data_IF_607220410102
#
_entry.id   IF_607220410102
#
_cell.length_a   1.000
_cell.length_b   1.000
_cell.length_c   1.000
_cell.angle_alpha   90.00
_cell.angle_beta   90.00
_cell.angle_gamma   90.00
#
_symmetry.space_group_name_H-M   'P 1'
#
loop_
_entity.id
_entity.type
_entity.pdbx_description
1 polymer ?
#
# COMPACT_ATOMS: atom_id res chain seq x y z
N UNK A 1 -21.79 -18.43 23.29
CA UNK A 1 -20.74 -17.63 23.11
C UNK A 1 -21.09 -16.40 23.42
N UNK A 2 -20.09 -16.32 24.62
CA UNK A 2 -20.22 -14.19 24.30
C UNK A 2 -20.03 -13.79 23.27
N UNK A 3 -20.63 -13.08 22.74
CA UNK A 3 -20.58 -11.81 21.23
C UNK A 3 -19.37 -10.99 21.82
N UNK A 4 -17.70 -11.32 22.01
CA UNK A 4 -17.39 -10.27 21.54
C UNK A 4 -17.42 -9.25 20.68
N UNK A 5 -18.04 -8.55 21.14
CA UNK A 5 -17.91 -6.93 19.77
C UNK A 5 -16.61 -6.84 20.37
N UNK A 6 -15.70 -6.88 18.75
CA UNK A 6 -14.26 -6.90 19.20
C UNK A 6 -14.46 -5.13 18.86
N UNK A 7 -13.98 -4.70 19.96
CA UNK A 7 -13.87 -3.05 20.44
C UNK A 7 -12.45 -3.31 19.06
N UNK A 8 -12.71 -2.10 18.50
CA UNK A 8 -11.54 -1.31 18.08
C UNK A 8 -10.63 -1.27 19.06
N UNK A 9 -9.64 -1.64 18.58
CA UNK A 9 -8.17 -1.66 19.24
C UNK A 9 -7.29 -0.45 19.27
N UNK A 10 -7.85 0.33 20.19
CA UNK A 10 -7.81 1.71 19.80
C UNK A 10 -5.85 2.05 20.22
N UNK A 11 -5.16 1.04 20.31
CA UNK A 11 -3.87 1.02 20.66
C UNK A 11 -2.82 0.45 18.88
N UNK A 12 -3.35 -0.36 18.54
CA UNK A 12 -3.49 -0.53 16.77
C UNK A 12 -3.98 0.82 16.30
N UNK A 13 -4.69 1.50 16.37
CA UNK A 13 -4.58 2.63 15.59
C UNK A 13 -3.75 3.44 15.72
N UNK A 14 -3.15 3.93 16.95
CA UNK A 14 -2.42 4.86 17.69
C UNK A 14 -1.29 4.42 17.31
N UNK A 15 -1.02 3.26 17.23
CA UNK A 15 0.47 2.77 16.64
C UNK A 15 0.70 3.02 14.92
N UNK A 16 -0.19 2.76 14.22
CA UNK A 16 -0.71 2.73 13.34
C UNK A 16 -0.47 4.26 12.62
N UNK A 17 -0.60 4.89 13.44
CA UNK A 17 -0.79 6.42 13.23
C UNK A 17 0.69 7.39 13.49
N UNK A 18 1.13 6.64 14.72
CA UNK A 18 2.50 6.80 14.96
C UNK A 18 3.53 6.57 13.74
N UNK A 19 3.10 5.31 13.40
CA UNK A 19 4.50 4.59 12.88
C UNK A 19 4.03 5.48 11.05
N UNK A 20 3.27 5.48 10.88
CA UNK A 20 2.89 6.28 9.53
C UNK A 20 3.66 7.95 10.04
N UNK A 21 3.37 8.54 10.97
CA UNK A 21 4.11 9.93 11.37
C UNK A 21 5.72 10.13 11.21
N UNK A 22 6.16 8.92 11.88
CA UNK A 22 7.77 8.29 11.88
C UNK A 22 8.18 8.26 10.39
N UNK A 23 7.11 7.63 9.86
CA UNK A 23 7.76 7.41 8.14
C UNK A 23 7.95 8.33 7.44
N UNK A 24 7.09 9.27 7.90
CA UNK A 24 7.18 10.82 7.01
C UNK A 24 8.46 11.29 7.62
N UNK A 25 8.71 11.23 8.70
CA UNK A 25 9.82 12.07 9.44
C UNK A 25 11.33 11.60 9.09
N UNK A 26 10.86 10.10 8.69
CA UNK A 26 12.38 9.59 8.42
C UNK A 26 12.63 9.66 7.24
N UNK A 27 11.74 9.63 6.14
CA UNK A 27 11.76 10.12 4.98
C UNK A 27 12.41 11.71 4.72
N UNK A 28 12.10 12.59 5.38
CA UNK A 28 12.56 13.34 5.66
C UNK A 28 14.22 13.66 5.85
N UNK A 29 14.60 13.08 6.54
CA UNK A 29 15.88 13.06 7.31
C UNK A 29 17.19 13.15 6.33
N UNK A 30 17.28 12.59 5.24
CA UNK A 30 17.93 12.44 4.16
C UNK A 30 18.42 13.76 3.36
N UNK A 31 17.63 15.08 3.68
CA UNK A 31 17.64 15.80 3.06
C UNK A 31 18.30 16.75 4.01
N UNK A 32 18.59 16.39 5.48
CA UNK A 32 18.97 17.53 6.23
C UNK A 32 20.46 17.45 6.45
N UNK A 33 21.33 18.18 7.13
CA UNK A 33 22.66 18.16 7.36
C UNK A 33 23.07 18.13 8.98
N UNK A 34 23.96 17.27 9.06
CA UNK A 34 24.14 17.50 10.90
C UNK A 34 23.31 16.50 11.51
N UNK A 35 22.31 15.22 10.80
CA UNK A 35 22.04 14.67 11.64
C UNK A 35 22.76 13.53 12.22
N UNK A 36 22.48 13.30 13.42
CA UNK A 36 23.23 12.23 14.34
C UNK A 36 23.03 10.50 13.63
N UNK A 37 24.04 10.22 13.59
CA UNK A 37 24.07 8.86 12.79
C UNK A 37 23.57 7.62 13.00
N UNK A 38 23.21 7.16 14.17
CA UNK A 38 22.12 6.53 15.09
C UNK A 38 20.76 6.74 14.52
N UNK A 39 20.29 8.00 13.80
CA UNK A 39 18.93 8.31 13.52
C UNK A 39 18.87 8.27 11.92
N UNK A 40 19.72 8.38 10.73
CA UNK A 40 19.61 7.69 9.68
C UNK A 40 19.61 6.14 9.76
N UNK A 41 19.29 5.38 8.31
CA UNK A 41 19.76 4.37 7.49
C UNK A 41 21.09 4.23 7.61
N UNK A 42 21.08 2.50 8.12
CA UNK A 42 22.65 2.36 7.95
C UNK A 42 23.10 2.09 6.62
N UNK A 43 24.18 2.03 6.52
CA UNK A 43 24.95 1.80 5.69
C UNK A 43 25.18 0.13 5.17
N UNK A 44 24.90 -0.35 4.18
CA UNK A 44 25.23 -1.90 3.34
C UNK A 44 25.91 -2.23 3.87
N UNK A 45 27.01 -1.72 4.18
CA UNK A 45 28.52 -2.16 4.87
C UNK A 45 28.82 -1.84 6.30
N UNK A 46 27.53 -1.28 6.77
CA UNK A 46 27.72 -1.55 8.73
C UNK A 46 26.75 -2.52 9.22
N UNK A 47 27.53 -3.31 10.22
CA UNK A 47 27.23 -3.68 11.10
C UNK A 47 26.29 -2.87 12.68
N UNK A 48 25.53 -2.09 11.75
CA UNK A 48 24.18 -1.24 12.92
C UNK A 48 22.90 -1.18 12.42
N UNK A 49 21.74 -1.05 12.85
CA UNK A 49 20.47 -1.00 12.72
C UNK A 49 20.69 0.62 13.04
N UNK A 50 20.08 1.15 12.46
CA UNK A 50 19.80 2.98 12.34
C UNK A 50 17.65 2.82 13.07
N UNK A 51 17.92 3.95 13.60
CA UNK A 51 16.39 4.43 13.83
C UNK A 51 15.20 4.39 12.75
N UNK A 52 15.96 4.81 11.54
CA UNK A 52 15.07 5.06 10.58
C UNK A 52 14.48 3.58 10.01
N UNK A 53 16.09 2.71 10.21
CA UNK A 53 15.36 1.30 9.61
C UNK A 53 14.38 0.61 10.55
N UNK A 54 13.97 0.79 11.44
CA UNK A 54 12.82 -0.17 12.32
C UNK A 54 11.60 0.42 12.09
N UNK A 55 11.60 1.96 11.55
CA UNK A 55 10.15 2.38 11.24
C UNK A 55 9.36 1.57 10.05
N UNK A 56 9.61 1.09 9.31
CA UNK A 56 9.23 0.49 8.47
C UNK A 56 8.38 -0.81 8.61
N UNK A 57 9.56 -1.65 9.17
CA UNK A 57 9.08 -3.21 9.97
C UNK A 57 8.28 -3.15 11.19
N UNK A 58 8.11 -1.67 11.59
CA UNK A 58 6.80 -1.40 12.89
C UNK A 58 5.42 -1.30 12.14
N UNK A 59 6.02 -0.78 10.96
CA UNK A 59 4.84 -0.08 10.17
C UNK A 59 3.69 -1.39 9.60
N UNK A 60 4.46 -2.26 9.11
CA UNK A 60 4.38 -3.36 8.44
C UNK A 60 3.94 -4.43 9.47
N UNK A 61 4.53 -4.85 10.83
CA UNK A 61 3.90 -5.42 12.04
C UNK A 61 2.81 -4.83 12.45
N UNK A 62 2.47 -3.86 12.52
CA UNK A 62 1.42 -3.47 12.70
C UNK A 62 0.22 -3.07 11.53
N UNK A 63 0.27 -3.09 10.21
CA UNK A 63 -0.81 -3.76 9.68
C UNK A 63 -1.01 -5.32 9.71
N UNK A 64 -0.21 -6.05 9.62
CA UNK A 64 0.06 -7.32 9.58
C UNK A 64 -1.40 -7.56 11.05
N UNK A 65 -1.19 -7.01 12.70
CA UNK A 65 -2.51 -7.26 13.31
C UNK A 65 -3.33 -6.43 12.66
N UNK A 66 -3.42 -5.68 11.68
CA UNK A 66 -4.85 -4.84 11.97
C UNK A 66 -5.38 -5.60 10.35
N UNK A 67 -4.83 -6.53 9.80
CA UNK A 67 -5.44 -7.55 8.78
C UNK A 67 -6.58 -8.38 9.25
N UNK A 68 -6.22 -8.72 10.68
CA UNK A 68 -7.31 -9.48 11.10
C UNK A 68 -8.46 -9.61 11.55
N UNK A 69 -8.34 -7.85 11.95
CA UNK A 69 -9.68 -6.76 12.22
C UNK A 69 -10.44 -6.55 11.63
N UNK A 70 -9.87 -6.02 10.22
CA UNK A 70 -10.61 -5.79 9.27
C UNK A 70 -11.24 -7.12 8.19
N UNK A 71 -11.11 -7.83 7.83
CA UNK A 71 -11.41 -9.11 7.44
C UNK A 71 -13.05 -9.76 8.36
N UNK A 72 -12.24 -9.75 9.89
CA UNK A 72 -13.48 -10.04 10.98
C UNK A 72 -14.76 -9.29 10.38
N UNK A 73 -14.16 -8.18 10.19
CA UNK A 73 -15.41 -6.89 10.43
C UNK A 73 -15.88 -7.18 9.12
N UNK A 74 -15.69 -7.77 8.15
CA UNK A 74 -16.17 -7.84 6.58
C UNK A 74 -17.06 -9.14 7.04
N UNK A 75 -16.63 -10.21 7.82
CA UNK A 75 -17.59 -11.06 7.86
C UNK A 75 -19.26 -10.84 9.02
N UNK A 76 -18.74 -10.09 9.64
CA UNK A 76 -19.41 -9.65 10.52
C UNK A 76 -20.97 -8.51 9.36
N UNK A 77 -20.65 -7.96 8.61
CA UNK A 77 -21.21 -7.12 7.37
C UNK A 77 -21.73 -8.30 6.59
N UNK A 78 -21.71 -9.37 6.58
CA UNK A 78 -22.31 -10.34 5.71
C UNK A 78 -21.50 -10.78 4.45
N UNK A 79 -19.74 -10.38 4.21
CA UNK A 79 -19.37 -10.67 3.10
C UNK A 79 -19.18 -11.91 3.10
N UNK A 80 -18.89 -12.49 1.89
CA UNK A 80 -18.66 -14.36 1.72
C UNK A 80 -17.35 -14.37 1.82
N UNK A 81 -16.85 -15.13 1.75
CA UNK A 81 -15.56 -16.12 1.97
C UNK A 81 -15.19 -15.58 -0.06
N UNK A 82 -15.50 -15.46 -0.73
CA UNK A 82 -15.08 -15.21 -2.15
C UNK A 82 -15.37 -14.19 -2.06
N UNK A 83 -16.33 -13.14 -1.32
CA UNK A 83 -16.30 -11.68 -1.27
C UNK A 83 -14.49 -11.26 -0.46
N UNK A 84 -14.51 -11.58 0.19
CA UNK A 84 -13.24 -11.03 0.91
C UNK A 84 -11.75 -11.32 0.36
N UNK A 85 -11.86 -12.76 -0.34
CA UNK A 85 -10.79 -13.33 -1.12
C UNK A 85 -10.34 -11.81 -2.29
N UNK A 86 -11.86 -11.88 -3.02
CA UNK A 86 -11.63 -10.72 -4.36
C UNK A 86 -11.43 -9.76 -3.42
N UNK A 87 -11.96 -8.67 -2.58
CA UNK A 87 -11.40 -7.86 -2.11
C UNK A 87 -10.05 -7.98 -1.67
N UNK A 88 -9.49 -8.92 -0.73
CA UNK A 88 -8.00 -9.20 -0.68
C UNK A 88 -6.98 -8.88 -1.67
N UNK A 89 -7.77 -9.76 -3.28
CA UNK A 89 -7.17 -9.56 -4.60
C UNK A 89 -6.96 -8.36 -5.22
N UNK A 90 -8.02 -7.43 -4.95
CA UNK A 90 -7.91 -6.38 -5.66
C UNK A 90 -7.16 -5.31 -4.81
N UNK A 91 -7.58 -5.51 -3.76
CA UNK A 91 -6.35 -4.64 -3.01
C UNK A 91 -4.89 -5.12 -2.94
N UNK A 92 -4.53 -6.41 -3.05
CA UNK A 92 -2.88 -6.34 -3.08
C UNK A 92 -2.57 -5.81 -4.55
N UNK A 93 -2.86 -5.96 -5.83
CA UNK A 93 -3.30 -5.81 -7.29
C UNK A 93 -2.96 -4.10 -7.01
N UNK A 94 -3.80 -3.12 -6.16
CA UNK A 94 -3.85 -2.12 -6.29
C UNK A 94 -2.32 -1.47 -5.77
N UNK A 95 -1.77 -2.00 -4.10
CA UNK A 95 -0.86 -1.71 -3.86
C UNK A 95 0.27 -1.81 -4.40
N UNK A 96 0.43 -3.07 -4.96
CA UNK A 96 1.82 -3.53 -6.26
C UNK A 96 1.67 -2.71 -7.45
N UNK A 97 0.72 -2.23 -7.66
CA UNK A 97 0.51 -1.48 -9.35
C UNK A 97 0.67 -0.16 -8.35
N UNK A 98 0.04 0.19 -7.29
CA UNK A 98 0.57 1.99 -7.19
C UNK A 98 2.37 1.70 -6.52
N UNK A 99 2.79 0.93 -5.74
CA UNK A 99 3.98 0.35 -5.46
C UNK A 99 5.17 0.46 -7.06
N UNK A 100 4.68 -0.26 -7.73
CA UNK A 100 5.49 -0.01 -9.28
C UNK A 100 5.61 1.20 -10.05
N UNK A 101 4.42 1.76 -10.07
CA UNK A 101 4.16 3.16 -10.47
C UNK A 101 5.24 4.27 -9.38
N UNK A 102 5.52 4.61 -8.25
CA UNK A 102 6.01 5.05 -7.08
C UNK A 102 7.81 4.87 -7.42
N UNK A 103 7.62 3.56 -7.86
CA UNK A 103 9.38 3.25 -7.91
C UNK A 103 9.88 3.60 -9.01
N UNK A 104 8.61 3.52 -10.37
CA UNK A 104 9.79 4.16 -11.72
C UNK A 104 8.77 6.11 -12.06
N UNK A 105 8.62 6.70 -11.10
CA UNK A 105 8.05 7.90 -11.55
C UNK A 105 9.21 8.62 -11.42
N UNK A 106 10.90 8.38 -11.88
CA UNK A 106 11.82 8.93 -12.33
C UNK A 106 11.12 9.81 -13.33
N UNK A 107 11.71 11.17 -13.77
CA UNK A 107 11.32 11.74 -15.15
C UNK A 107 12.57 11.10 -16.37
N UNK A 108 12.01 11.59 -17.11
CA UNK A 108 12.72 11.09 -18.60
C UNK A 108 13.38 12.66 -19.16
N UNK A 109 14.92 12.52 -19.67
CA UNK A 109 15.52 13.29 -19.77
C UNK A 109 15.03 13.90 -21.34
N UNK A 110 14.70 15.14 -21.72
CA UNK A 110 14.28 15.26 -23.29
C UNK A 110 12.65 15.04 -23.31
N UNK A 111 11.99 14.78 -22.17
CA UNK A 111 10.44 14.09 -22.54
C UNK A 111 9.79 14.62 -20.88
N UNK A 112 8.87 13.95 -20.18
CA UNK A 112 8.32 14.02 -19.04
C UNK A 112 8.93 14.43 -18.20
N UNK A 113 8.53 15.71 -17.41
CA UNK A 113 9.81 15.81 -15.98
C UNK A 113 9.06 15.26 -15.11
N UNK A 114 10.33 14.89 -14.11
CA UNK A 114 9.74 14.03 -13.03
C UNK A 114 8.20 14.41 -12.11
N UNK A 115 8.06 15.71 -11.79
CA UNK A 115 7.00 16.47 -11.68
C UNK A 115 5.50 16.29 -12.35
N UNK A 116 5.77 15.90 -13.65
CA UNK A 116 4.62 15.84 -14.69
C UNK A 116 4.16 14.84 -14.52
N UNK A 117 4.93 13.80 -14.37
CA UNK A 117 4.97 12.32 -14.53
C UNK A 117 4.19 11.98 -13.03
N UNK A 118 4.87 12.51 -11.77
CA UNK A 118 4.27 12.08 -10.53
C UNK A 118 2.76 12.41 -10.67
N UNK A 119 2.25 14.26 -11.48
CA UNK A 119 1.13 14.40 -11.28
C UNK A 119 -0.19 14.13 -11.65
N UNK A 120 0.39 13.11 -13.08
CA UNK A 120 -0.51 12.44 -13.63
C UNK A 120 -0.99 10.94 -13.14
N UNK A 121 0.61 10.14 -12.76
CA UNK A 121 0.30 8.89 -12.39
C UNK A 121 -0.23 9.18 -10.93
N UNK A 122 -0.53 10.30 -10.17
CA UNK A 122 -1.70 10.28 -8.75
C UNK A 122 -2.76 10.82 -9.24
N UNK A 123 -3.25 11.44 -10.72
CA UNK A 123 -4.03 11.82 -11.18
C UNK A 123 -4.91 10.23 -11.41
N UNK A 124 -4.27 9.46 -12.47
CA UNK A 124 -4.46 8.18 -12.59
C UNK A 124 -4.96 7.51 -11.22
N UNK A 125 -4.35 7.40 -10.36
CA UNK A 125 -4.67 6.55 -8.95
C UNK A 125 -5.77 6.93 -8.57
N UNK A 126 -6.26 8.55 -8.73
CA UNK A 126 -7.51 9.05 -7.92
C UNK A 126 -8.38 8.25 -8.62
N UNK A 127 -8.64 8.58 -10.33
CA UNK A 127 -9.23 8.17 -11.19
C UNK A 127 -9.67 6.92 -10.79
N UNK A 128 -8.66 5.78 -10.78
CA UNK A 128 -8.93 4.55 -11.10
C UNK A 128 -9.16 3.61 -9.64
N UNK A 129 -8.59 3.93 -8.42
CA UNK A 129 -8.91 3.37 -7.54
C UNK A 129 -9.89 4.47 -6.45
N UNK A 130 -10.11 5.83 -6.95
CA UNK A 130 -11.00 6.38 -5.89
C UNK A 130 -12.55 5.95 -5.86
N UNK A 131 -12.50 6.28 -4.04
CA UNK A 131 -14.31 5.78 -3.71
C UNK A 131 -15.34 6.68 -4.71
N UNK A 132 -15.77 6.07 -5.51
CA UNK A 132 -17.13 6.72 -6.19
C UNK A 132 -18.62 6.73 -5.35
N UNK A 133 -19.42 7.13 -5.48
CA UNK A 133 -20.42 7.00 -4.47
C UNK A 133 -21.33 6.35 -4.99
N UNK A 134 -22.62 5.58 -4.32
CA UNK A 134 -23.25 4.82 -5.47
C UNK A 134 -24.32 5.40 -6.72
N UNK A 135 -24.21 5.39 -7.64
CA UNK A 135 -24.99 6.03 -8.63
C UNK A 135 -25.58 5.16 -9.66
N UNK A 136 -27.19 5.90 -9.90
CA UNK A 136 -27.91 5.19 -11.30
C UNK A 136 -27.55 5.72 -12.40
N UNK A 137 -28.15 5.50 -13.26
CA UNK A 137 -28.02 6.36 -14.31
C UNK A 137 -26.62 6.10 -15.26
N UNK A 138 -26.62 8.07 -15.60
CA UNK A 138 -26.03 9.37 -16.28
C UNK A 138 -24.34 9.28 -15.17
N UNK A 139 -24.85 9.26 -13.97
CA UNK A 139 -23.98 9.29 -13.08
C UNK A 139 -22.87 8.02 -13.31
N UNK A 140 -23.43 7.20 -12.79
CA UNK A 140 -22.93 5.49 -12.98
C UNK A 140 -22.16 5.07 -14.51
N UNK A 141 -22.26 5.84 -15.28
CA UNK A 141 -21.70 5.79 -16.39
C UNK A 141 -20.36 6.53 -16.78
N UNK A 142 -20.62 7.89 -16.15
CA UNK A 142 -19.69 8.91 -15.61
C UNK A 142 -18.29 8.32 -14.79
N UNK A 143 -18.63 7.77 -13.93
CA UNK A 143 -17.70 6.99 -12.76
C UNK A 143 -17.25 5.63 -13.67
N UNK A 144 -17.66 5.13 -14.25
CA UNK A 144 -16.88 4.21 -15.31
C UNK A 144 -15.85 4.65 -16.40
N UNK A 145 -16.23 5.57 -16.78
CA UNK A 145 -15.96 6.39 -18.04
C UNK A 145 -14.42 6.93 -17.01
N UNK A 146 -15.08 7.71 -15.54
CA UNK A 146 -13.77 8.43 -15.01
C UNK A 146 -12.18 6.78 -14.95
N UNK A 147 -12.90 6.13 -14.22
CA UNK A 147 -12.10 5.05 -13.83
C UNK A 147 -11.29 3.98 -15.02
N UNK A 148 -11.85 4.23 -16.48
CA UNK A 148 -11.38 3.82 -17.72
C UNK A 148 -10.41 4.78 -18.17
N UNK A 149 -10.80 5.97 -17.95
CA UNK A 149 -9.94 6.80 -17.88
C UNK A 149 -8.25 6.61 -17.35
N UNK A 150 -8.57 6.65 -15.87
CA UNK A 150 -7.47 6.12 -14.89
C UNK A 150 -6.50 5.10 -15.79
N UNK A 151 -7.52 4.38 -15.78
CA UNK A 151 -6.31 3.12 -16.40
C UNK A 151 -5.76 3.18 -17.82
N UNK A 152 -6.64 4.29 -18.74
CA UNK A 152 -5.30 3.93 -20.16
C UNK A 152 -4.76 5.20 -19.52
N UNK A 153 -5.09 6.22 -18.45
CA UNK A 153 -3.70 7.18 -18.53
C UNK A 153 -2.63 6.62 -17.58
N UNK A 154 -2.95 5.58 -16.94
CA UNK A 154 -1.33 5.06 -16.15
C UNK A 154 -1.17 4.09 -17.21
N UNK A 155 -1.50 3.44 -18.37
CA UNK A 155 -1.17 2.44 -19.52
C UNK A 155 -0.50 3.18 -20.07
N UNK A 156 -1.09 4.26 -20.49
CA UNK A 156 -0.33 5.77 -21.23
C UNK A 156 1.35 6.17 -20.70
N UNK A 157 1.45 6.21 -19.38
CA UNK A 157 2.49 6.25 -18.51
C UNK A 157 4.02 5.46 -19.07
N UNK A 158 3.31 3.98 -18.86
CA UNK A 158 3.57 3.26 -18.67
C UNK A 158 4.78 2.62 -19.91
N UNK A 159 3.72 3.04 -21.43
CA UNK A 159 3.87 2.71 -22.56
C UNK A 159 5.29 3.50 -23.17
N UNK A 160 4.75 5.56 -22.49
CA UNK A 160 5.81 6.49 -22.72
C UNK A 160 6.98 6.05 -22.04
N UNK A 161 7.37 5.41 -21.20
CA UNK A 161 8.26 5.54 -20.65
C UNK A 161 9.08 4.14 -21.11
N UNK A 162 9.26 3.31 -21.55
CA UNK A 162 9.00 2.46 -22.26
C UNK A 162 9.65 2.73 -23.52
N UNK A 163 8.84 3.59 -24.41
CA UNK A 163 9.16 3.78 -25.88
C UNK A 163 10.67 5.00 -25.32
N UNK A 164 11.41 5.86 -24.79
CA UNK A 164 11.92 6.57 -24.25
C UNK A 164 12.83 5.96 -23.70
N UNK A 165 13.19 4.48 -23.91
CA UNK A 165 14.41 3.88 -23.34
C UNK A 165 14.53 3.89 -21.58
N UNK A 166 13.81 4.30 -20.69
CA UNK A 166 13.63 4.03 -19.69
C UNK A 166 12.43 2.86 -19.26
N UNK A 167 12.79 1.44 -19.36
CA UNK A 167 11.75 0.62 -19.29
C UNK A 167 10.96 0.27 -17.87
N UNK A 168 9.79 -0.03 -17.54
CA UNK A 168 9.51 -0.14 -15.98
C UNK A 168 10.17 -1.39 -15.60
N UNK A 169 10.84 -1.23 -14.25
CA UNK A 169 11.67 -2.12 -13.37
C UNK A 169 10.80 -2.85 -12.17
N UNK A 170 10.71 -3.87 -11.89
CA UNK A 170 10.05 -4.27 -10.77
C UNK A 170 10.46 -3.79 -9.48
N UNK A 171 12.27 -4.07 -9.52
CA UNK A 171 12.59 -3.68 -8.08
C UNK A 171 12.70 -3.76 -6.71
N UNK A 172 12.37 -4.73 -5.95
CA UNK A 172 11.42 -4.88 -5.04
C UNK A 172 9.99 -4.32 -4.83
N UNK A 173 9.40 -4.06 -5.72
CA UNK A 173 8.06 -3.22 -6.01
C UNK A 173 7.31 -2.00 -5.21
N UNK A 174 8.81 -1.27 -4.54
CA UNK A 174 8.84 -0.37 -3.52
C UNK A 174 7.81 -0.63 -2.44
N UNK A 175 8.15 0.31 -1.66
CA UNK A 175 7.28 0.55 -0.36
C UNK A 175 6.06 0.18 -0.24
N UNK A 176 5.23 0.81 -1.47
CA UNK A 176 3.56 0.03 -1.32
C UNK A 176 3.53 -1.06 -1.19
N UNK A 177 4.47 -1.43 -2.78
CA UNK A 177 4.73 -3.44 -3.54
C UNK A 177 4.56 -3.91 -2.21
N UNK A 178 5.62 -3.55 -1.41
CA UNK A 178 6.12 -4.65 0.00
C UNK A 178 4.77 -4.69 0.72
N UNK A 179 4.03 -3.80 0.68
CA UNK A 179 3.14 -3.34 1.91
C UNK A 179 1.81 -4.00 1.23
N UNK A 180 1.86 -3.93 0.14
CA UNK A 180 0.61 -5.26 -0.83
C UNK A 180 1.00 -6.60 -0.34
N UNK A 181 2.60 -7.34 -0.82
CA UNK A 181 2.88 -8.55 -0.76
C UNK A 181 2.83 -8.85 0.88
N UNK A 182 3.26 -7.92 1.93
CA UNK A 182 2.61 -8.26 3.40
C UNK A 182 1.27 -8.48 3.17
N UNK A 183 0.16 -7.75 3.00
CA UNK A 183 -0.88 -7.90 3.07
C UNK A 183 -1.51 -9.16 2.45
N UNK A 184 -1.31 -9.17 1.32
CA UNK A 184 -1.72 -10.49 0.60
C UNK A 184 -1.10 -11.58 1.59
N UNK A 185 -0.03 -11.70 2.02
CA UNK A 185 0.69 -13.07 3.07
C UNK A 185 -0.01 -13.42 4.66
N UNK A 186 -0.41 -12.10 5.08
CA UNK A 186 -0.50 -12.61 6.28
C UNK A 186 -2.42 -12.70 5.93
N UNK A 187 -3.28 -11.67 5.20
CA UNK A 187 -4.71 -11.81 4.86
C UNK A 187 -4.82 -13.17 4.35
N UNK A 188 -3.67 -14.39 3.52
CA UNK A 188 -3.94 -15.38 3.36
C UNK A 188 -3.77 -15.97 4.69
N UNK A 189 -2.38 -15.98 5.43
CA UNK A 189 -2.54 -17.07 6.57
C UNK A 189 -3.64 -16.91 7.45
N UNK A 190 -4.34 -15.44 7.46
CA UNK A 190 -5.04 -15.69 8.70
C UNK A 190 -7.03 -15.81 8.12
N UNK A 191 -6.96 -15.83 6.67
CA UNK A 191 -8.00 -16.81 6.54
C UNK A 191 -7.83 -18.30 6.28
N UNK A 192 -6.79 -19.10 6.82
CA UNK A 192 -6.62 -20.43 6.93
C UNK A 192 -6.64 -20.56 8.27
N UNK A 193 -6.17 -19.79 9.32
CA UNK A 193 -5.79 -20.04 10.18
C UNK A 193 -7.04 -19.41 11.65
N UNK A 194 -7.96 -18.68 10.95
CA UNK A 194 -9.20 -17.90 11.42
C UNK A 194 -9.63 -18.71 12.52
N UNK A 195 -10.28 -20.16 12.16
CA UNK A 195 -11.34 -21.44 12.92
C UNK A 195 -10.24 -21.46 13.63
N UNK A 196 -8.93 -21.42 14.09
CA UNK A 196 -8.15 -22.09 15.10
C UNK A 196 -7.19 -21.30 16.12
N UNK A 197 -7.85 -20.90 16.85
CA UNK A 197 -6.75 -20.15 17.74
C UNK A 197 -5.30 -20.75 18.29
N UNK A 198 -5.24 -21.56 18.28
CA UNK A 198 -3.82 -22.79 18.07
C UNK A 198 -2.60 -22.56 16.76
N UNK A 199 -3.60 -22.78 15.34
CA UNK A 199 -3.38 -22.48 14.41
C UNK A 199 -2.80 -21.15 14.06
N UNK A 200 -3.24 -20.17 14.41
CA UNK A 200 -3.20 -18.47 14.45
C UNK A 200 -2.54 -18.17 14.80
N UNK A 201 -1.95 -18.84 16.28
CA UNK A 201 -0.99 -18.42 16.88
C UNK A 201 0.58 -18.97 16.64
N UNK A 202 0.56 -19.95 15.74
CA UNK A 202 2.22 -20.86 15.42
C UNK A 202 2.34 -20.09 14.20
N UNK A 203 1.21 -19.42 13.27
CA UNK A 203 1.51 -19.01 12.03
C UNK A 203 1.87 -17.92 11.78
#
# INVERSE_FOLDING_TARGET
MKNLTLQRVAAVDVFRALTMFLMLFVNDIPGLKNVPHWLMHAAADEDMLGFSDTIFPAFLFCMGMSVSFAIQNRYKKGDTTTQVIAHIFWRTVALIAMGLFSLNSGGIEGGLSHSWFTILMVIGFFLTWGVYPKAEGTKKALFTVMKVAGVVLLATLVIYKDLNGKPFHTSWWGILGLIGWTYAVCAGIYLFTRESLRKNAVA
#
